data_IF_793491583250
#
_entry.id   IF_793491583250
#
_cell.length_a   1.000
_cell.length_b   1.000
_cell.length_c   1.000
_cell.angle_alpha   90.00
_cell.angle_beta   90.00
_cell.angle_gamma   90.00
#
_symmetry.space_group_name_H-M   'P 1'
#
loop_
_entity.id
_entity.type
_entity.pdbx_description
1 polymer ?
#
# COMPACT_ATOMS: atom_id res chain seq x y z
N UNK A 1 -18.34 -37.38 12.98
CA UNK A 1 -19.65 -37.02 11.44
C UNK A 1 -18.08 -36.81 10.12
N UNK A 2 -18.50 -37.85 9.37
CA UNK A 2 -17.94 -37.90 8.03
C UNK A 2 -18.37 -36.77 7.22
N UNK A 3 -17.09 -36.00 6.75
CA UNK A 3 -17.59 -35.90 5.60
C UNK A 3 -17.46 -36.05 4.20
N UNK A 4 -18.18 -36.71 3.83
CA UNK A 4 -17.62 -37.45 2.64
C UNK A 4 -17.34 -36.61 1.33
N UNK A 5 -16.28 -37.13 0.51
CA UNK A 5 -15.33 -36.66 -1.02
C UNK A 5 -16.62 -37.03 -1.86
N UNK A 6 -16.45 -35.47 -2.58
CA UNK A 6 -17.26 -35.85 -3.92
C UNK A 6 -16.04 -35.74 -4.84
N UNK A 7 -16.53 -36.85 -5.91
CA UNK A 7 -15.27 -37.27 -6.57
C UNK A 7 -15.84 -36.32 -8.33
N UNK A 8 -15.16 -36.31 -8.92
CA UNK A 8 -15.39 -35.76 -10.34
C UNK A 8 -15.66 -34.92 -10.99
N UNK A 9 -14.95 -34.13 -11.72
CA UNK A 9 -15.29 -34.42 -13.18
C UNK A 9 -13.61 -33.49 -13.92
N UNK A 10 -12.76 -34.81 -14.39
CA UNK A 10 -11.61 -34.85 -15.15
C UNK A 10 -12.14 -33.71 -16.32
N UNK A 11 -12.09 -32.74 -15.96
CA UNK A 11 -11.62 -31.66 -16.50
C UNK A 11 -9.94 -31.32 -17.35
N UNK A 12 -9.58 -31.82 -18.58
CA UNK A 12 -8.34 -31.90 -18.86
C UNK A 12 -7.61 -30.65 -18.00
N UNK A 13 -6.66 -30.30 -17.59
CA UNK A 13 -5.86 -29.59 -16.35
C UNK A 13 -5.74 -28.35 -17.91
N UNK A 14 -6.06 -27.58 -18.38
CA UNK A 14 -5.62 -26.59 -19.24
C UNK A 14 -4.18 -26.04 -18.62
N UNK A 15 -2.93 -26.19 -19.12
CA UNK A 15 -2.27 -25.87 -18.64
C UNK A 15 -1.86 -24.23 -18.88
N UNK A 16 -2.51 -23.79 -17.24
CA UNK A 16 -2.38 -22.18 -16.99
C UNK A 16 -1.26 -21.53 -17.39
N UNK A 17 -0.63 -21.66 -18.52
CA UNK A 17 0.81 -21.42 -18.19
C UNK A 17 1.10 -19.44 -17.55
N UNK A 18 2.01 -19.56 -16.54
CA UNK A 18 1.48 -18.12 -16.22
C UNK A 18 2.68 -17.33 -17.06
N UNK A 19 1.87 -15.95 -17.50
CA UNK A 19 3.07 -15.44 -17.99
C UNK A 19 4.44 -14.84 -17.38
N UNK A 20 5.28 -14.69 -18.04
CA UNK A 20 6.41 -14.26 -17.43
C UNK A 20 6.03 -12.22 -17.05
N UNK A 21 6.97 -11.94 -15.97
CA UNK A 21 6.91 -10.57 -15.27
C UNK A 21 7.33 -9.25 -16.99
N UNK A 22 7.90 -9.86 -17.77
CA UNK A 22 8.80 -9.35 -18.80
C UNK A 22 7.41 -9.86 -19.99
N UNK A 23 6.39 -10.85 -20.57
CA UNK A 23 5.35 -10.57 -20.93
C UNK A 23 3.99 -9.70 -20.11
N UNK A 24 3.79 -9.78 -19.01
CA UNK A 24 2.90 -9.11 -18.47
C UNK A 24 3.32 -7.54 -19.02
N UNK A 25 4.55 -6.94 -18.27
CA UNK A 25 5.07 -5.74 -18.27
C UNK A 25 4.68 -4.69 -19.91
N UNK A 26 5.03 -6.05 -21.30
CA UNK A 26 4.75 -5.56 -22.32
C UNK A 26 3.16 -5.57 -22.34
N UNK A 27 2.31 -6.40 -22.45
CA UNK A 27 0.81 -6.19 -22.30
C UNK A 27 0.44 -5.25 -21.93
N UNK A 28 0.93 -4.74 -20.63
CA UNK A 28 0.44 -3.33 -19.76
C UNK A 28 0.59 -2.60 -20.55
N UNK A 29 2.27 -1.93 -21.04
CA UNK A 29 2.04 -0.99 -22.15
C UNK A 29 1.28 -0.68 -23.26
N UNK A 30 1.25 -2.37 -24.04
CA UNK A 30 0.66 -2.06 -25.23
C UNK A 30 -1.31 -1.82 -24.54
N UNK A 31 -1.60 -2.08 -23.69
CA UNK A 31 -3.08 -2.01 -23.26
C UNK A 31 -3.12 -0.36 -22.88
N UNK A 32 -2.30 0.22 -22.38
CA UNK A 32 -2.26 1.34 -21.98
C UNK A 32 -2.46 2.38 -23.41
N UNK A 33 -1.55 1.81 -24.67
CA UNK A 33 -1.59 2.89 -25.30
C UNK A 33 -2.88 2.46 -26.37
N UNK A 34 -3.43 0.96 -26.47
CA UNK A 34 -4.35 0.87 -26.88
C UNK A 34 -5.14 -0.50 -26.76
N UNK A 35 -6.18 -0.03 -25.64
CA UNK A 35 -7.04 -0.38 -25.26
C UNK A 35 -7.92 -1.67 -25.49
N UNK A 36 -8.28 -1.39 -27.00
CA UNK A 36 -9.07 -2.48 -27.80
C UNK A 36 -8.37 -3.16 -28.68
N UNK A 37 -7.30 -3.89 -28.64
CA UNK A 37 -6.44 -4.32 -30.30
C UNK A 37 -7.58 -4.88 -31.40
N UNK A 38 -7.72 -4.86 -32.28
CA UNK A 38 -8.32 -5.94 -33.17
C UNK A 38 -7.62 -6.85 -32.91
N UNK A 39 -8.75 -8.25 -34.02
CA UNK A 39 -8.19 -9.68 -34.15
C UNK A 39 -6.84 -9.35 -34.90
N UNK A 40 -6.36 -8.57 -35.83
CA UNK A 40 -4.94 -8.65 -35.91
C UNK A 40 -4.09 -8.28 -35.77
N UNK A 41 -3.80 -7.43 -34.64
CA UNK A 41 -3.13 -6.54 -33.47
C UNK A 41 -2.91 -8.23 -32.19
N UNK A 42 -3.74 -8.74 -32.19
CA UNK A 42 -4.06 -9.81 -30.63
C UNK A 42 -3.17 -10.58 -31.43
N UNK A 43 -3.54 -11.12 -32.61
CA UNK A 43 -2.43 -12.33 -33.59
C UNK A 43 -0.83 -11.93 -33.37
N UNK A 44 -0.87 -10.55 -33.83
CA UNK A 44 0.51 -10.36 -33.47
C UNK A 44 1.14 -10.02 -32.69
N UNK A 45 -0.16 -9.18 -31.23
CA UNK A 45 1.09 -9.58 -29.45
C UNK A 45 1.24 -11.05 -29.23
N UNK A 46 0.23 -11.92 -30.00
CA UNK A 46 0.07 -13.52 -29.31
C UNK A 46 1.35 -13.88 -30.01
N UNK A 47 2.11 -13.58 -30.94
CA UNK A 47 3.32 -14.30 -31.77
C UNK A 47 4.60 -13.34 -31.31
N UNK A 48 4.49 -12.00 -30.87
CA UNK A 48 5.60 -11.45 -30.26
C UNK A 48 6.32 -12.08 -29.25
N UNK A 49 4.84 -12.21 -28.13
CA UNK A 49 4.77 -12.15 -26.73
C UNK A 49 5.45 -13.82 -26.46
N UNK A 50 4.81 -14.43 -27.64
CA UNK A 50 5.09 -15.97 -27.47
C UNK A 50 3.37 -16.64 -26.57
N UNK A 51 2.66 -15.81 -27.04
CA UNK A 51 1.42 -16.18 -26.30
C UNK A 51 0.45 -16.77 -27.04
N UNK A 52 -0.89 -17.40 -26.17
CA UNK A 52 -1.86 -17.63 -27.34
C UNK A 52 -3.13 -16.39 -27.05
N UNK A 53 -3.67 -16.37 -28.39
CA UNK A 53 -4.72 -15.10 -28.64
C UNK A 53 -5.54 -15.50 -27.44
N UNK A 54 -6.15 -16.53 -27.24
CA UNK A 54 -7.03 -16.87 -25.66
C UNK A 54 -6.37 -16.60 -24.52
N UNK A 55 -5.12 -16.06 -24.13
CA UNK A 55 -3.97 -15.67 -22.89
C UNK A 55 -4.13 -14.44 -23.22
N UNK A 56 -3.90 -13.87 -24.39
CA UNK A 56 -3.91 -12.14 -24.65
C UNK A 56 -5.42 -11.47 -24.31
N UNK A 57 -6.30 -11.93 -24.18
CA UNK A 57 -7.68 -12.00 -24.32
C UNK A 57 -8.03 -12.34 -22.59
N UNK A 58 -7.83 -13.46 -22.05
CA UNK A 58 -8.23 -13.57 -20.68
C UNK A 58 -7.18 -12.52 -19.75
N UNK A 59 -5.78 -11.57 -20.00
CA UNK A 59 -5.64 -11.24 -19.46
C UNK A 59 -6.03 -10.01 -19.36
N UNK A 60 -6.63 -9.29 -20.50
CA UNK A 60 -7.19 -8.25 -20.82
C UNK A 60 -8.34 -7.72 -19.91
N UNK A 61 -9.48 -9.27 -20.10
CA UNK A 61 -10.24 -9.30 -19.44
C UNK A 61 -10.29 -8.83 -17.51
N UNK A 62 -9.24 -9.95 -16.95
CA UNK A 62 -8.99 -9.84 -15.74
C UNK A 62 -8.11 -8.66 -15.44
N UNK A 63 -7.08 -7.70 -15.94
CA UNK A 63 -6.43 -6.32 -15.94
C UNK A 63 -8.28 -5.45 -15.75
N UNK A 64 -8.87 -5.45 -16.46
CA UNK A 64 -10.02 -4.73 -17.05
C UNK A 64 -10.69 -4.58 -15.39
N UNK A 65 -11.06 -5.85 -14.80
CA UNK A 65 -12.05 -5.93 -13.77
C UNK A 65 -11.18 -5.45 -12.57
N UNK A 66 -9.29 -6.06 -12.74
CA UNK A 66 -8.83 -5.88 -11.76
C UNK A 66 -9.11 -3.88 -11.29
N UNK A 67 -8.42 -3.34 -12.46
CA UNK A 67 -8.41 -2.03 -12.31
C UNK A 67 -9.80 -0.82 -11.84
N UNK A 68 -11.10 -1.96 -11.97
CA UNK A 68 -12.01 -1.51 -11.64
C UNK A 68 -12.24 -1.47 -10.23
N UNK A 69 -12.02 -2.47 -9.39
CA UNK A 69 -11.92 -3.13 -8.53
C UNK A 69 -11.05 -2.50 -7.80
N UNK A 70 -9.67 -2.16 -7.67
CA UNK A 70 -8.52 -1.31 -7.53
C UNK A 70 -9.19 -0.03 -7.15
N UNK A 71 -9.68 0.58 -8.26
CA UNK A 71 -10.09 1.78 -8.11
C UNK A 71 -11.46 2.41 -7.08
N UNK A 72 -12.34 1.15 -7.21
CA UNK A 72 -13.26 1.14 -6.26
C UNK A 72 -12.60 1.13 -4.57
N UNK A 73 -11.81 0.17 -4.54
CA UNK A 73 -11.32 -0.27 -3.14
C UNK A 73 -10.47 1.29 -2.99
N UNK A 74 -9.41 2.07 -3.79
CA UNK A 74 -8.77 3.63 -3.43
C UNK A 74 -10.30 4.56 -3.05
N UNK A 75 -11.41 4.82 -3.98
CA UNK A 75 -11.97 5.37 -3.79
C UNK A 75 -13.36 5.08 -2.20
N UNK A 76 -12.73 4.31 -1.87
CA UNK A 76 -13.53 3.81 -0.38
C UNK A 76 -12.43 3.99 0.53
N UNK A 77 -11.17 3.77 0.35
CA UNK A 77 -9.88 4.17 1.50
C UNK A 77 -10.13 5.51 0.89
N UNK A 78 -9.84 6.57 0.77
CA UNK A 78 -10.13 7.91 0.19
C UNK A 78 -11.13 8.29 1.57
N UNK A 79 -12.24 8.08 0.99
CA UNK A 79 -13.56 8.23 1.90
C UNK A 79 -13.52 7.76 2.93
N UNK A 80 -12.84 6.78 3.89
CA UNK A 80 -12.70 6.23 5.26
C UNK A 80 -11.66 7.31 6.05
N UNK A 81 -10.69 7.34 4.97
CA UNK A 81 -9.89 8.16 6.14
C UNK A 81 -9.92 9.84 6.03
N UNK A 82 -10.96 10.60 5.23
CA UNK A 82 -12.06 12.04 5.12
C UNK A 82 -12.50 11.51 6.91
N UNK A 83 -13.08 10.56 6.80
CA UNK A 83 -14.53 10.37 7.97
C UNK A 83 -13.34 10.13 9.38
N UNK A 84 -12.38 9.55 9.12
CA UNK A 84 -11.13 9.49 10.24
C UNK A 84 -10.54 10.91 10.53
N UNK A 85 -10.28 11.50 9.96
CA UNK A 85 -9.86 13.13 9.75
C UNK A 85 -10.51 13.15 11.05
N UNK A 86 -11.87 13.59 10.77
CA UNK A 86 -12.18 14.53 12.09
C UNK A 86 -13.08 13.28 13.10
N UNK A 87 -12.54 12.21 13.11
CA UNK A 87 -13.18 11.37 14.51
C UNK A 87 -12.44 11.69 15.60
N UNK A 88 -12.56 11.77 16.70
CA UNK A 88 -12.24 12.30 18.20
C UNK A 88 -12.21 11.43 18.79
N UNK A 89 -11.14 10.39 19.10
CA UNK A 89 -11.30 9.39 20.41
C UNK A 89 -11.31 10.00 21.51
N UNK A 90 -12.40 9.59 22.70
CA UNK A 90 -12.69 10.61 24.01
C UNK A 90 -11.18 9.91 24.50
N UNK A 91 -10.68 8.69 24.11
CA UNK A 91 -9.42 8.04 25.15
C UNK A 91 -8.53 8.46 24.57
N UNK A 92 -8.11 8.90 23.49
CA UNK A 92 -6.94 9.19 22.48
C UNK A 92 -6.70 10.38 21.82
N UNK A 93 -7.61 11.53 21.68
CA UNK A 93 -7.56 12.69 21.13
C UNK A 93 -7.80 12.64 19.26
N UNK A 94 -7.69 14.01 19.04
CA UNK A 94 -8.48 13.53 17.71
C UNK A 94 -7.22 12.44 16.56
N UNK A 95 -7.76 11.77 15.83
CA UNK A 95 -6.86 10.93 14.78
C UNK A 95 -6.88 11.40 14.04
N UNK A 96 -5.65 12.24 13.15
CA UNK A 96 -5.42 12.89 11.66
C UNK A 96 -4.65 14.21 11.69
N UNK A 97 -3.85 14.83 13.53
CA UNK A 97 -3.00 15.27 12.90
C UNK A 97 -1.44 14.38 13.15
N UNK A 98 -0.75 15.11 12.25
CA UNK A 98 0.48 14.34 12.00
C UNK A 98 1.54 14.17 13.45
N UNK A 99 0.89 13.11 13.86
CA UNK A 99 1.26 12.55 15.08
C UNK A 99 3.03 12.02 15.42
N UNK A 100 3.28 11.50 14.06
CA UNK A 100 4.63 10.89 14.41
C UNK A 100 5.14 12.18 13.70
N UNK A 101 5.14 12.90 13.39
CA UNK A 101 6.02 14.77 13.20
C UNK A 101 5.87 15.09 15.00
N UNK A 102 4.91 15.31 15.55
CA UNK A 102 4.38 15.68 16.82
C UNK A 102 5.63 14.96 17.76
N UNK A 103 5.41 13.88 17.16
CA UNK A 103 6.25 13.12 18.40
C UNK A 103 7.61 12.99 18.11
N UNK A 104 8.41 13.12 17.59
CA UNK A 104 9.74 13.33 17.01
C UNK A 104 9.96 14.76 17.37
N UNK A 105 8.91 15.91 17.14
CA UNK A 105 8.73 17.04 17.87
C UNK A 105 9.06 17.30 19.39
N UNK A 106 8.37 16.59 19.78
CA UNK A 106 8.14 17.03 21.30
C UNK A 106 9.28 16.18 21.85
N UNK A 107 10.03 15.10 21.65
CA UNK A 107 11.29 14.22 22.22
C UNK A 107 12.19 14.81 21.62
N UNK A 108 12.35 15.42 20.55
CA UNK A 108 14.04 16.87 20.68
C UNK A 108 13.91 17.77 21.76
N UNK A 109 12.34 18.44 22.10
CA UNK A 109 11.96 19.50 23.06
C UNK A 109 12.07 18.92 24.50
N UNK A 110 12.11 17.71 24.49
CA UNK A 110 12.22 17.07 26.39
C UNK A 110 13.48 16.70 26.33
N UNK A 111 14.24 16.73 25.19
CA UNK A 111 16.07 16.46 25.54
C UNK A 111 16.17 18.09 25.84
N UNK A 112 15.92 18.92 25.22
CA UNK A 112 16.51 20.09 25.10
C UNK A 112 16.26 20.80 26.70
N UNK A 113 14.64 20.68 27.04
CA UNK A 113 14.24 20.95 28.02
C UNK A 113 15.26 20.19 29.76
N UNK A 114 15.59 19.06 29.30
CA UNK A 114 16.18 17.87 30.38
C UNK A 114 17.69 19.10 30.60
N UNK A 115 18.21 19.16 29.36
CA UNK A 115 19.75 19.89 29.12
C UNK A 115 19.43 21.36 29.82
N UNK A 116 18.62 21.75 29.70
CA UNK A 116 18.27 23.30 30.42
C UNK A 116 18.22 22.97 31.92
N UNK A 117 17.38 22.15 32.25
CA UNK A 117 17.51 21.89 33.60
C UNK A 117 18.97 21.77 34.25
N UNK A 118 19.41 20.72 33.49
CA UNK A 118 20.66 20.25 33.82
C UNK A 118 21.64 21.26 34.39
N UNK A 119 21.60 21.99 33.02
CA UNK A 119 22.79 23.38 33.37
C UNK A 119 22.40 24.47 34.29
N UNK A 120 20.97 24.50 34.48
CA UNK A 120 20.43 25.40 35.60
C UNK A 120 21.05 24.48 37.21
N UNK A 121 20.42 23.29 37.45
CA UNK A 121 20.55 23.00 38.48
C UNK A 121 22.31 23.09 38.86
N UNK A 122 23.28 22.90 37.40
CA UNK A 122 24.44 22.55 37.46
C UNK A 122 24.75 24.15 38.41
N UNK A 123 24.38 25.26 38.07
CA UNK A 123 24.18 26.63 38.58
C UNK A 123 23.95 26.75 39.99
N UNK A 124 22.87 26.36 40.33
CA UNK A 124 22.44 26.50 41.45
C UNK A 124 23.05 25.43 42.74
N UNK A 125 23.18 24.44 41.96
CA UNK A 125 24.73 23.43 42.76
C UNK A 125 25.92 23.78 42.94
N UNK A 126 26.33 25.01 42.59
CA UNK A 126 27.98 25.54 42.51
C UNK A 126 27.48 27.27 43.27
N UNK A 127 26.02 27.45 43.66
CA UNK A 127 25.98 28.60 44.60
C UNK A 127 25.21 27.97 45.78
N UNK A 128 24.91 26.95 45.89
CA UNK A 128 24.63 26.58 47.37
C UNK A 128 25.77 25.26 47.90
N UNK A 129 26.55 25.24 47.28
CA UNK A 129 28.26 24.46 47.72
C UNK A 129 28.72 25.75 48.11
N UNK A 130 28.79 27.07 48.02
CA UNK A 130 29.39 27.97 48.82
C UNK A 130 28.71 28.27 50.36
N UNK A 131 29.55 28.68 50.98
CA UNK A 131 28.80 29.41 52.74
C UNK A 131 29.27 30.68 51.79
N UNK A 132 28.43 31.41 51.82
CA UNK A 132 28.32 33.35 52.19
C UNK A 132 29.35 33.48 53.26
N UNK A 133 30.51 33.74 52.92
CA UNK A 133 31.43 34.85 53.76
C UNK A 133 31.24 36.11 53.64
#
# INVERSE_FOLDING_TARGET
>A
MEYSSCGSSSSQKRNYQRNTPSQFQALESIFKENPRPNPKQRMQLSRELGLTPTQVQHDRADNCMLRAENDRMRSENIALNEKLKNCICPKCGPHGGDSYFDHQGMKLENMYLKEEIDKVSSIIAKFIGRPQR
#
